data_IF_345487728455
#
_entry.id   IF_345487728455
#
_cell.length_a   1.000
_cell.length_b   1.000
_cell.length_c   1.000
_cell.angle_alpha   90.00
_cell.angle_beta   90.00
_cell.angle_gamma   90.00
#
_symmetry.space_group_name_H-M   'P 1'
#
loop_
_entity.id
_entity.type
_entity.pdbx_description
1 polymer ?
#
# COMPACT_ATOMS: atom_id res chain seq x y z
N UNK A 1 11.74 -7.70 2.85
CA UNK A 1 11.27 -6.65 3.60
C UNK A 1 11.65 -6.02 5.24
N UNK A 2 10.01 -6.86 5.77
CA UNK A 2 9.55 -6.46 6.81
C UNK A 2 10.73 -7.61 7.88
N UNK A 3 11.52 -8.51 7.35
CA UNK A 3 12.56 -9.17 8.04
C UNK A 3 13.73 -8.91 8.19
N UNK A 4 14.06 -7.47 7.21
CA UNK A 4 15.30 -7.26 7.34
C UNK A 4 15.19 -5.88 8.06
N UNK A 5 13.92 -5.43 8.15
CA UNK A 5 13.41 -4.11 9.40
C UNK A 5 13.62 -4.79 10.48
N UNK A 6 13.26 -6.06 10.57
CA UNK A 6 13.13 -6.66 12.36
C UNK A 6 14.51 -6.91 12.33
N UNK A 7 15.34 -7.50 11.56
CA UNK A 7 16.69 -7.84 11.70
C UNK A 7 18.02 -6.74 12.58
N UNK A 8 17.20 -5.47 11.62
CA UNK A 8 18.28 -4.06 12.16
C UNK A 8 17.61 -3.59 12.98
N UNK A 9 16.27 -3.50 13.29
CA UNK A 9 15.63 -2.55 14.43
C UNK A 9 14.57 -3.27 15.54
N UNK A 10 14.88 -4.65 15.21
CA UNK A 10 14.12 -5.65 16.32
C UNK A 10 12.66 -5.80 15.92
N UNK A 11 11.53 -6.30 16.63
CA UNK A 11 10.49 -6.46 16.47
C UNK A 11 9.63 -5.21 17.09
N UNK A 12 9.83 -4.18 17.34
CA UNK A 12 9.30 -2.70 17.89
C UNK A 12 8.62 -2.07 16.98
N UNK A 13 7.25 -2.52 17.37
CA UNK A 13 6.15 -1.98 16.57
C UNK A 13 5.86 -0.11 16.50
N UNK A 14 7.00 0.55 17.69
CA UNK A 14 7.01 1.78 16.74
C UNK A 14 8.24 1.78 16.23
N UNK A 15 9.37 1.25 15.78
CA UNK A 15 10.13 1.63 14.87
C UNK A 15 10.15 1.09 13.32
N UNK A 16 9.05 0.02 13.54
CA UNK A 16 8.56 -0.63 11.90
C UNK A 16 7.77 0.87 11.72
N UNK A 17 6.95 1.70 12.60
CA UNK A 17 6.16 2.39 12.00
C UNK A 17 6.77 3.71 11.36
N UNK A 18 7.95 4.32 12.26
CA UNK A 18 8.96 4.89 12.00
C UNK A 18 9.43 4.75 10.43
N UNK A 19 9.50 3.44 10.28
CA UNK A 19 10.75 3.09 9.23
C UNK A 19 9.57 2.94 8.07
N UNK A 20 8.34 2.81 8.14
CA UNK A 20 7.25 3.66 7.19
C UNK A 20 6.86 4.88 6.82
N UNK A 21 6.67 5.87 8.30
CA UNK A 21 7.18 7.16 7.84
C UNK A 21 8.33 7.50 7.49
N UNK A 22 9.41 7.23 6.97
CA UNK A 22 10.65 7.61 6.74
C UNK A 22 10.55 7.40 5.31
N UNK A 23 9.74 5.92 4.60
CA UNK A 23 9.40 5.50 3.40
C UNK A 23 8.61 6.63 2.60
N UNK A 24 8.04 6.73 3.66
CA UNK A 24 6.95 8.06 2.76
C UNK A 24 7.49 9.61 2.94
N UNK A 25 8.59 10.12 3.77
CA UNK A 25 9.33 10.89 3.96
C UNK A 25 10.10 10.70 2.46
N UNK A 26 10.51 9.33 1.83
CA UNK A 26 11.83 9.38 0.92
C UNK A 26 10.92 9.50 -0.56
N UNK A 27 9.92 8.96 -0.28
CA UNK A 27 9.12 9.11 -1.73
C UNK A 27 8.89 10.39 -2.07
N UNK A 28 8.11 10.86 -1.15
CA UNK A 28 8.18 12.47 -1.39
C UNK A 28 9.05 13.55 -1.66
N UNK A 29 10.04 13.47 -1.14
CA UNK A 29 11.52 13.94 -1.32
C UNK A 29 11.66 13.53 -2.87
N UNK A 30 11.93 12.14 -4.08
CA UNK A 30 12.15 11.67 -4.92
C UNK A 30 10.99 11.92 -6.17
N UNK A 31 10.11 12.01 -5.62
CA UNK A 31 9.11 12.76 -5.91
C UNK A 31 9.21 14.32 -6.45
N UNK A 32 9.67 15.44 -5.53
CA UNK A 32 10.36 16.48 -5.62
C UNK A 32 11.47 16.66 -6.49
N UNK A 33 12.12 15.40 -6.52
CA UNK A 33 13.64 16.09 -7.14
C UNK A 33 12.94 14.95 -8.18
N UNK A 34 12.14 13.90 -8.86
CA UNK A 34 12.10 13.79 -9.89
C UNK A 34 11.32 14.79 -11.10
N UNK A 35 10.31 15.37 -10.38
CA UNK A 35 10.03 16.72 -11.03
C UNK A 35 10.63 17.81 -10.70
N UNK A 36 11.73 18.35 -9.78
CA UNK A 36 12.71 19.44 -10.72
C UNK A 36 13.36 18.67 -11.99
N UNK A 37 14.05 17.34 -11.57
CA UNK A 37 14.92 17.03 -12.81
C UNK A 37 14.03 17.15 -14.21
N UNK A 38 13.11 16.75 -14.21
CA UNK A 38 11.93 16.90 -15.21
C UNK A 38 11.43 18.12 -15.83
N UNK A 39 12.34 19.22 -15.19
CA UNK A 39 12.14 20.62 -15.43
C UNK A 39 10.83 21.54 -14.84
N UNK A 40 10.18 20.92 -14.12
CA UNK A 40 9.11 21.84 -13.30
C UNK A 40 9.82 22.70 -12.55
N UNK A 41 8.97 23.47 -12.14
CA UNK A 41 9.10 24.88 -11.37
C UNK A 41 9.35 24.38 -10.30
N UNK A 42 10.43 25.21 -9.03
CA UNK A 42 10.47 24.83 -7.61
C UNK A 42 9.18 24.48 -6.85
N UNK A 43 8.13 25.60 -6.98
CA UNK A 43 7.11 25.57 -6.11
C UNK A 43 6.05 24.36 -6.57
N UNK A 44 6.58 23.85 -7.48
CA UNK A 44 5.45 22.94 -8.47
C UNK A 44 5.89 21.41 -8.00
N UNK A 45 7.58 21.26 -7.59
CA UNK A 45 7.90 20.03 -7.56
C UNK A 45 7.72 20.01 -6.12
N UNK A 46 8.07 20.96 -5.20
CA UNK A 46 7.64 21.18 -3.85
C UNK A 46 6.37 20.58 -3.62
N UNK A 47 5.16 21.43 -4.17
CA UNK A 47 3.74 20.85 -4.41
C UNK A 47 3.50 19.71 -4.36
N UNK A 48 3.97 18.90 -5.37
CA UNK A 48 3.72 17.34 -5.60
C UNK A 48 4.53 16.84 -4.12
N UNK A 49 5.70 17.20 -3.75
CA UNK A 49 6.03 15.97 -2.57
C UNK A 49 5.04 16.50 -1.56
N UNK A 50 4.67 17.73 -1.12
CA UNK A 50 3.69 17.75 -0.22
C UNK A 50 2.31 17.31 0.23
N UNK A 51 1.77 16.90 -1.36
CA UNK A 51 0.88 16.59 -1.86
C UNK A 51 0.55 15.06 -1.50
N UNK A 52 1.66 14.70 -1.93
CA UNK A 52 1.82 13.00 -1.66
C UNK A 52 2.08 12.36 -0.27
N UNK A 53 2.67 13.61 0.83
CA UNK A 53 2.40 13.43 2.10
C UNK A 53 0.98 13.39 2.90
N UNK A 54 0.01 14.53 2.31
CA UNK A 54 -1.00 15.02 2.87
C UNK A 54 -1.88 13.83 2.77
N UNK A 55 -1.96 13.24 1.20
CA UNK A 55 -2.70 12.15 0.89
C UNK A 55 -2.77 10.89 1.46
N UNK A 56 -1.41 10.57 1.94
CA UNK A 56 -0.72 9.21 2.49
C UNK A 56 -1.22 9.62 4.39
N UNK A 57 -1.62 11.03 4.55
CA UNK A 57 -1.78 11.48 6.08
C UNK A 57 -3.36 11.41 6.91
N UNK A 58 -4.46 11.19 5.51
CA UNK A 58 -5.45 12.06 6.32
C UNK A 58 -6.09 10.64 6.32
N UNK A 59 -5.98 9.65 5.75
CA UNK A 59 -7.30 8.65 5.87
C UNK A 59 -7.11 7.17 6.11
N UNK A 60 -7.13 6.63 6.92
CA UNK A 60 -7.15 5.63 7.88
C UNK A 60 -7.17 4.31 6.79
N UNK A 61 -7.76 4.53 5.59
CA UNK A 61 -7.95 3.43 4.98
C UNK A 61 -6.63 3.68 3.09
N UNK A 62 -6.14 4.48 3.50
CA UNK A 62 -5.00 4.96 2.65
C UNK A 62 -3.55 4.95 2.86
N UNK A 63 -2.86 5.89 3.59
CA UNK A 63 -1.29 5.71 3.28
C UNK A 63 -0.88 5.68 5.08
N UNK A 64 -1.91 6.03 6.55
CA UNK A 64 -1.86 6.27 7.76
C UNK A 64 -1.41 4.82 8.24
N UNK A 65 -1.87 3.70 7.79
CA UNK A 65 -1.47 2.53 7.94
C UNK A 65 -0.74 1.99 6.76
N UNK A 66 0.76 1.32 7.52
CA UNK A 66 1.81 0.61 6.10
C UNK A 66 1.13 -0.21 6.05
N UNK A 67 0.90 0.32 4.25
CA UNK A 67 0.11 -0.65 2.95
C UNK A 67 1.61 -0.93 2.44
N UNK A 68 1.50 -1.68 1.14
CA UNK A 68 2.59 -2.57 0.24
C UNK A 68 2.62 -1.86 -0.87
N UNK A 69 2.10 -0.55 -0.87
CA UNK A 69 2.30 0.61 -2.09
C UNK A 69 3.10 1.46 -1.12
N UNK A 70 3.06 1.67 0.18
CA UNK A 70 3.82 2.71 0.89
C UNK A 70 5.34 2.30 0.49
N UNK A 71 6.11 1.00 0.83
CA UNK A 71 7.00 0.74 0.41
C UNK A 71 7.07 0.79 -1.30
N UNK A 72 6.43 -0.05 -2.47
CA UNK A 72 6.82 0.06 -3.92
C UNK A 72 6.93 1.68 -4.22
N UNK A 73 6.70 2.27 -4.02
CA UNK A 73 6.06 3.46 -4.31
C UNK A 73 7.50 4.18 -4.16
N UNK A 74 8.48 4.13 -2.91
CA UNK A 74 9.59 4.41 -3.02
C UNK A 74 10.28 4.47 -4.05
N UNK A 75 10.55 2.94 -4.91
CA UNK A 75 11.08 2.71 -5.19
C UNK A 75 10.41 3.20 -6.95
N UNK A 76 9.53 3.15 -7.29
CA UNK A 76 8.89 3.91 -9.04
C UNK A 76 9.44 5.41 -8.17
N UNK A 77 9.28 6.13 -7.04
CA UNK A 77 9.88 7.85 -7.44
C UNK A 77 11.25 7.75 -7.59
N UNK A 78 12.21 6.74 -6.82
CA UNK A 78 13.42 6.70 -7.04
C UNK A 78 13.44 6.55 -8.82
N UNK A 79 12.81 5.28 -9.13
CA UNK A 79 13.44 5.56 -10.46
C UNK A 79 12.74 6.31 -11.44
N UNK A 80 11.98 7.08 -11.04
CA UNK A 80 11.04 8.12 -11.62
C UNK A 80 12.31 9.24 -11.22
N UNK A 81 12.98 9.87 -10.41
CA UNK A 81 13.74 11.04 -10.13
C UNK A 81 15.32 10.53 -11.05
N UNK A 82 15.47 8.96 -11.22
CA UNK A 82 16.65 8.88 -12.06
C UNK A 82 16.39 9.04 -13.30
N UNK A 83 15.26 8.08 -14.31
CA UNK A 83 14.59 8.85 -15.24
C UNK A 83 14.38 9.72 -16.01
N UNK A 84 14.20 10.85 -14.80
CA UNK A 84 14.27 12.22 -15.10
C UNK A 84 15.61 13.20 -15.18
N UNK A 85 16.54 12.51 -14.58
CA UNK A 85 17.68 13.44 -14.64
C UNK A 85 18.96 13.72 -15.05
N UNK A 86 18.18 12.96 -16.94
CA UNK A 86 18.91 13.18 -17.75
C UNK A 86 20.34 12.43 -17.71
N UNK A 87 20.06 11.03 -17.48
CA UNK A 87 21.34 10.27 -16.77
C UNK A 87 21.89 9.57 -18.09
N UNK A 88 22.75 9.14 -18.01
CA UNK A 88 23.69 8.32 -19.26
C UNK A 88 22.85 6.86 -19.17
N UNK A 89 23.35 6.23 -20.17
CA UNK A 89 22.35 5.26 -21.01
C UNK A 89 22.31 4.07 -19.92
N UNK A 90 23.14 3.60 -19.37
CA UNK A 90 23.32 2.44 -18.24
C UNK A 90 22.48 2.87 -16.96
N UNK A 91 21.78 4.28 -16.86
CA UNK A 91 21.11 4.59 -15.67
C UNK A 91 19.85 4.52 -15.70
N UNK A 92 19.10 3.94 -16.98
CA UNK A 92 18.12 3.57 -17.40
C UNK A 92 17.87 2.01 -16.91
N UNK A 93 19.03 1.89 -16.51
CA UNK A 93 19.23 0.11 -16.64
C UNK A 93 19.31 0.03 -14.64
N UNK A 94 19.63 1.11 -13.51
CA UNK A 94 19.27 1.68 -12.72
C UNK A 94 18.31 1.73 -12.10
N UNK A 95 17.09 2.52 -13.15
CA UNK A 95 16.01 3.24 -12.83
C UNK A 95 14.86 1.52 -12.85
N UNK A 96 15.27 1.06 -13.99
CA UNK A 96 14.70 -0.14 -14.30
C UNK A 96 15.23 -1.37 -12.67
N UNK A 97 16.13 -1.25 -12.38
CA UNK A 97 16.63 -2.28 -11.44
C UNK A 97 15.61 -1.52 -9.90
N UNK A 98 15.42 -0.24 -10.06
CA UNK A 98 14.35 0.34 -8.82
C UNK A 98 13.00 -0.37 -9.28
N UNK A 99 12.46 -0.25 -10.03
CA UNK A 99 11.10 -0.91 -10.67
C UNK A 99 11.56 -2.12 -10.58
N UNK A 100 12.33 -3.04 -10.85
CA UNK A 100 12.37 -4.55 -10.47
C UNK A 100 12.11 -4.61 -8.83
N UNK A 101 13.15 -3.87 -8.14
CA UNK A 101 12.20 -3.99 -6.46
C UNK A 101 11.06 -4.10 -5.92
N UNK A 102 10.45 -2.53 -6.37
CA UNK A 102 9.25 -2.53 -6.60
C UNK A 102 8.21 -3.43 -6.91
N UNK A 103 8.11 -3.97 -7.86
CA UNK A 103 7.43 -5.53 -8.69
C UNK A 103 7.62 -6.37 -8.50
N UNK A 104 8.88 -6.99 -7.28
CA UNK A 104 8.91 -8.10 -6.58
C UNK A 104 8.01 -8.00 -5.22
N UNK A 105 7.59 -6.45 -4.69
CA UNK A 105 7.08 -6.55 -3.54
C UNK A 105 5.41 -6.44 -4.30
N UNK A 106 4.94 -5.65 -5.14
CA UNK A 106 3.86 -5.82 -6.22
C UNK A 106 4.35 -6.03 -7.58
N UNK A 107 3.48 -6.65 -8.34
CA UNK A 107 3.79 -6.82 -9.49
C UNK A 107 2.99 -5.67 -10.26
N UNK A 108 2.03 -4.96 -9.76
CA UNK A 108 1.35 -3.33 -10.33
C UNK A 108 2.06 -2.46 -10.47
N UNK A 109 3.52 -2.51 -10.14
CA UNK A 109 4.71 -1.58 -10.64
C UNK A 109 4.76 -1.47 -11.99
N UNK A 110 4.38 -2.79 -12.68
CA UNK A 110 4.83 -2.71 -14.16
C UNK A 110 4.07 -1.45 -15.09
N UNK A 111 2.89 -1.02 -14.21
CA UNK A 111 2.33 -0.26 -14.62
C UNK A 111 2.39 1.50 -14.96
N UNK A 112 3.66 1.08 -13.77
CA UNK A 112 4.48 2.57 -14.19
C UNK A 112 5.51 2.76 -14.65
N UNK A 113 6.50 1.35 -15.19
CA UNK A 113 7.81 1.20 -16.02
C UNK A 113 7.05 1.31 -17.37
N UNK A 114 5.99 0.67 -17.63
CA UNK A 114 5.00 0.72 -19.20
C UNK A 114 4.84 2.37 -19.12
N UNK A 115 4.10 3.42 -18.23
CA UNK A 115 4.16 4.46 -18.81
C UNK A 115 5.24 4.85 -18.93
N UNK A 116 6.20 4.62 -18.45
CA UNK A 116 8.21 5.43 -18.41
C UNK A 116 8.37 4.89 -19.77
N UNK A 117 8.00 4.08 -20.40
CA UNK A 117 8.43 3.19 -21.68
C UNK A 117 7.64 4.10 -22.78
N UNK A 118 6.57 3.97 -22.45
CA UNK A 118 5.41 4.44 -23.85
C UNK A 118 5.85 5.99 -23.93
N UNK A 119 6.35 6.86 -22.96
CA UNK A 119 6.23 8.15 -22.68
C UNK A 119 7.85 7.94 -23.28
N UNK A 120 8.73 7.36 -23.73
CA UNK A 120 9.74 7.96 -24.27
C UNK A 120 9.84 7.52 -25.90
N UNK A 121 8.82 6.40 -26.16
CA UNK A 121 8.43 6.19 -27.34
C UNK A 121 7.61 7.68 -28.02
N UNK A 122 6.63 8.37 -26.83
CA UNK A 122 5.86 9.28 -27.17
C UNK A 122 6.90 10.35 -28.04
N UNK A 123 8.14 10.56 -26.63
CA UNK A 123 9.21 11.71 -26.77
C UNK A 123 10.00 12.00 -28.47
N UNK A 124 10.11 10.23 -28.56
CA UNK A 124 10.96 9.68 -30.10
C UNK A 124 9.86 10.12 -31.32
N UNK A 125 8.22 10.07 -31.30
CA UNK A 125 7.42 10.45 -31.99
C UNK A 125 7.27 11.76 -32.36
N UNK A 126 7.44 12.82 -31.17
CA UNK A 126 7.38 14.39 -31.36
C UNK A 126 8.57 14.86 -31.75
N UNK A 127 9.71 13.86 -31.86
CA UNK A 127 10.73 14.59 -32.80
C UNK A 127 11.99 15.15 -31.99
N UNK A 128 12.08 14.77 -29.93
CA UNK A 128 12.59 14.70 -29.12
C UNK A 128 13.55 13.76 -28.48
N UNK A 129 13.98 13.29 -29.65
CA UNK A 129 14.99 12.36 -29.94
C UNK A 129 15.01 10.97 -30.62
N UNK A 130 15.93 10.28 -30.95
CA UNK A 130 15.66 8.91 -32.09
C UNK A 130 15.26 7.78 -31.70
N UNK A 131 14.50 6.75 -32.54
CA UNK A 131 13.32 5.48 -32.37
C UNK A 131 14.93 4.99 -31.64
N UNK A 132 15.60 4.76 -32.30
CA UNK A 132 16.91 3.79 -31.48
C UNK A 132 17.34 4.50 -30.33
N UNK A 133 17.28 5.69 -29.66
CA UNK A 133 18.05 5.49 -28.18
C UNK A 133 16.67 5.10 -27.72
N UNK A 134 15.42 5.89 -27.94
CA UNK A 134 14.36 5.38 -26.95
C UNK A 134 14.16 3.68 -27.01
N UNK A 135 14.25 3.10 -27.93
CA UNK A 135 14.33 1.25 -27.87
C UNK A 135 15.96 0.96 -27.09
N UNK A 136 16.37 1.62 -26.74
CA UNK A 136 17.94 1.08 -26.24
C UNK A 136 17.76 1.68 -24.49
N UNK A 137 16.78 2.77 -24.33
CA UNK A 137 16.40 3.26 -23.04
C UNK A 137 15.60 2.10 -22.60
N UNK A 138 14.54 1.83 -23.09
CA UNK A 138 13.58 1.07 -22.99
C UNK A 138 14.32 -0.63 -22.54
N UNK A 139 14.65 -1.19 -23.59
CA UNK A 139 15.46 -2.26 -23.16
C UNK A 139 16.32 -2.36 -22.17
N UNK A 140 17.19 -0.96 -21.62
CA UNK A 140 17.41 -1.24 -20.83
C UNK A 140 17.08 -1.13 -19.33
N UNK A 141 15.51 -0.28 -19.18
CA UNK A 141 14.46 -0.36 -18.47
C UNK A 141 14.00 -1.66 -17.69
N UNK A 142 13.64 -2.48 -18.93
CA UNK A 142 13.36 -3.62 -18.75
C UNK A 142 14.16 -4.87 -18.47
N UNK A 143 15.17 -4.57 -18.58
CA UNK A 143 16.56 -5.81 -18.15
C UNK A 143 16.68 -5.56 -16.90
N UNK A 144 16.46 -4.11 -16.41
CA UNK A 144 16.75 -4.11 -15.03
C UNK A 144 15.78 -4.27 -14.36
N UNK A 145 14.70 -3.70 -14.95
CA UNK A 145 13.18 -4.58 -13.92
C UNK A 145 12.98 -5.67 -13.93
N UNK A 146 13.77 -6.64 -15.26
CA UNK A 146 13.27 -7.88 -14.77
C UNK A 146 14.25 -8.64 -13.83
N UNK A 147 15.65 -8.67 -13.83
CA UNK A 147 16.58 -8.82 -12.89
C UNK A 147 16.41 -9.20 -11.10
N UNK A 148 15.71 -8.44 -10.40
CA UNK A 148 15.36 -8.70 -9.13
C UNK A 148 14.47 -9.73 -9.06
N UNK A 149 13.46 -9.95 -10.25
CA UNK A 149 12.34 -11.12 -10.40
C UNK A 149 13.05 -11.85 -10.87
N UNK A 150 13.54 -12.13 -11.59
CA UNK A 150 14.52 -13.34 -12.26
C UNK A 150 15.11 -13.75 -10.95
N UNK A 151 15.99 -13.23 -10.20
CA UNK A 151 16.39 -13.36 -9.09
C UNK A 151 15.76 -14.45 -7.71
N UNK A 152 14.51 -13.70 -7.59
CA UNK A 152 13.37 -14.44 -6.78
C UNK A 152 13.16 -15.98 -7.41
N UNK A 153 12.96 -16.18 -8.46
CA UNK A 153 12.54 -17.30 -9.77
C UNK A 153 13.83 -18.65 -9.38
N UNK A 154 14.91 -17.71 -9.39
CA UNK A 154 16.03 -18.78 -9.30
C UNK A 154 16.17 -18.70 -7.90
N UNK A 155 16.26 -17.83 -6.98
CA UNK A 155 16.34 -18.20 -6.04
C UNK A 155 15.11 -19.84 -4.78
N UNK A 156 13.81 -19.57 -5.61
CA UNK A 156 13.01 -20.55 -5.60
C UNK A 156 12.75 -21.93 -5.93
N UNK A 157 13.57 -21.58 -7.64
CA UNK A 157 14.32 -22.79 -8.27
C UNK A 157 15.12 -23.74 -7.17
N UNK A 158 16.34 -22.86 -6.88
CA UNK A 158 17.13 -23.46 -6.31
C UNK A 158 17.07 -23.78 -4.96
N UNK A 159 15.91 -24.06 -4.22
CA UNK A 159 15.76 -24.62 -3.15
C UNK A 159 14.65 -25.18 -3.25
N UNK A 160 14.04 -25.90 -4.85
CA UNK A 160 13.20 -26.95 -5.28
C UNK A 160 11.75 -26.23 -5.12
N UNK A 161 11.71 -25.23 -4.47
CA UNK A 161 10.17 -24.73 -4.06
C UNK A 161 9.67 -23.63 -5.27
N UNK A 162 10.10 -23.85 -6.32
CA UNK A 162 9.43 -22.98 -7.99
C UNK A 162 7.71 -22.78 -8.22
N UNK A 163 7.27 -24.43 -7.84
CA UNK A 163 5.99 -24.49 -8.10
C UNK A 163 4.93 -24.13 -7.20
N UNK A 164 5.30 -23.63 -5.84
CA UNK A 164 4.48 -23.27 -4.26
C UNK A 164 5.18 -22.16 -4.64
N UNK A 165 6.09 -21.07 -5.19
CA UNK A 165 6.22 -19.75 -5.18
C UNK A 165 5.05 -19.62 -6.41
N UNK A 166 5.19 -20.01 -7.27
CA UNK A 166 4.16 -19.71 -8.56
C UNK A 166 2.51 -20.17 -8.28
N UNK A 167 2.53 -21.09 -7.52
CA UNK A 167 0.60 -21.23 -7.14
C UNK A 167 0.66 -19.58 -6.38
N UNK A 168 1.72 -19.54 -4.94
CA UNK A 168 0.92 -18.47 -4.08
C UNK A 168 1.25 -16.83 -4.90
N UNK A 169 2.03 -16.75 -5.63
CA UNK A 169 1.68 -15.80 -6.44
C UNK A 169 1.21 -15.49 -7.34
N UNK A 170 0.69 -16.07 -8.32
CA UNK A 170 0.24 -16.20 -9.56
C UNK A 170 -0.91 -16.88 -9.45
N UNK A 171 -1.26 -18.14 -9.16
CA UNK A 171 -2.26 -18.78 -9.29
C UNK A 171 -3.97 -18.34 -8.57
N UNK A 172 -2.96 -17.77 -7.33
CA UNK A 172 -4.00 -17.56 -5.64
C UNK A 172 -4.53 -16.51 -6.06
N UNK A 173 -4.01 -15.56 -6.55
CA UNK A 173 -3.91 -14.28 -6.90
C UNK A 173 -4.94 -14.01 -8.25
N UNK A 174 -4.70 -15.21 -9.37
CA UNK A 174 -5.76 -15.11 -10.27
C UNK A 174 -7.17 -15.34 -9.97
N UNK A 175 -7.44 -16.46 -9.11
CA UNK A 175 -8.58 -16.99 -8.57
C UNK A 175 -9.54 -15.86 -7.61
N UNK A 176 -8.46 -14.79 -7.18
CA UNK A 176 -9.60 -13.80 -6.21
C UNK A 176 -9.51 -12.64 -7.20
N UNK A 177 -9.58 -12.58 -8.64
CA UNK A 177 -10.31 -11.20 -9.15
C UNK A 177 -11.98 -10.82 -9.65
N UNK A 178 -12.15 -10.05 -9.02
CA UNK A 178 -13.52 -9.37 -8.67
C UNK A 178 -13.90 -9.02 -10.50
N UNK A 179 -15.37 -9.38 -10.80
CA UNK A 179 -15.85 -8.60 -11.72
C UNK A 179 -16.79 -7.01 -11.25
N UNK A 180 -15.99 -6.19 -11.48
CA UNK A 180 -17.27 -4.82 -11.24
C UNK A 180 -17.68 -3.76 -12.00
N UNK A 181 -18.76 -3.64 -12.03
CA UNK A 181 -19.28 -3.34 -13.02
C UNK A 181 -19.07 -1.58 -13.29
N UNK A 182 -19.15 -0.98 -14.23
CA UNK A 182 -18.14 0.35 -14.55
C UNK A 182 -18.89 1.42 -13.72
N UNK A 183 -20.17 1.53 -13.27
CA UNK A 183 -20.22 2.17 -12.45
C UNK A 183 -19.76 2.01 -10.96
N UNK A 184 -19.43 0.72 -10.74
CA UNK A 184 -18.61 0.53 -9.36
C UNK A 184 -17.31 1.26 -8.83
N UNK A 185 -16.60 1.05 -10.48
CA UNK A 185 -15.33 1.48 -10.97
C UNK A 185 -15.36 3.39 -10.58
N UNK A 186 -16.54 3.97 -11.38
CA UNK A 186 -16.45 5.63 -11.39
C UNK A 186 -16.99 5.55 -9.99
N UNK A 187 -18.00 5.17 -9.26
CA UNK A 187 -18.09 5.26 -8.00
C UNK A 187 -16.73 5.46 -6.99
N UNK A 188 -16.15 4.31 -7.37
CA UNK A 188 -14.82 4.12 -6.59
C UNK A 188 -13.62 5.56 -6.99
N UNK A 189 -13.43 5.79 -8.25
CA UNK A 189 -12.58 6.75 -8.59
C UNK A 189 -13.41 8.30 -7.74
N UNK A 190 -14.73 8.37 -7.89
CA UNK A 190 -15.33 9.74 -7.56
C UNK A 190 -15.05 9.92 -6.59
N UNK A 191 -15.27 8.82 -5.34
CA UNK A 191 -15.07 8.76 -4.20
C UNK A 191 -13.89 9.32 -3.83
N UNK A 192 -12.73 8.37 -4.08
CA UNK A 192 -11.05 9.22 -4.20
C UNK A 192 -11.04 10.17 -4.31
N UNK A 193 -11.66 11.11 -5.38
CA UNK A 193 -11.62 12.02 -6.23
C UNK A 193 -11.96 13.45 -4.73
N UNK A 194 -13.38 13.34 -4.63
CA UNK A 194 -13.64 13.62 -3.40
C UNK A 194 -13.58 13.86 -2.04
N UNK A 195 -13.22 12.59 -2.18
CA UNK A 195 -12.23 12.53 -0.28
C UNK A 195 -11.10 13.46 -0.49
N UNK A 196 -10.36 13.78 -1.62
CA UNK A 196 -9.03 14.33 -1.54
C UNK A 196 -9.00 15.56 -2.16
N UNK A 197 -10.31 16.13 -2.29
CA UNK A 197 -10.32 17.75 -2.17
C UNK A 197 -9.55 18.47 -1.16
N UNK A 198 -8.52 19.71 -1.39
CA UNK A 198 -8.90 20.44 -2.79
C UNK A 198 -7.34 19.58 -3.81
N UNK A 199 -7.06 18.90 -3.56
CA UNK A 199 -5.87 18.33 -4.32
C UNK A 199 -5.94 17.91 -5.78
N UNK A 200 -7.64 17.16 -5.66
CA UNK A 200 -8.34 16.49 -6.88
C UNK A 200 -8.47 17.91 -8.00
N UNK A 201 -9.18 18.91 -7.19
CA UNK A 201 -9.24 20.08 -7.98
C UNK A 201 -8.19 20.73 -8.87
N UNK A 202 -6.72 20.55 -7.95
CA UNK A 202 -5.26 20.80 -8.85
C UNK A 202 -4.95 20.00 -9.47
N UNK A 203 -5.38 18.88 -9.40
CA UNK A 203 -5.40 17.61 -10.79
C UNK A 203 -5.79 17.71 -11.67
N UNK A 204 -7.19 17.92 -11.76
CA UNK A 204 -7.89 18.29 -12.56
C UNK A 204 -7.64 19.68 -13.48
N UNK A 205 -7.47 21.07 -13.25
CA UNK A 205 -6.96 22.16 -13.43
C UNK A 205 -5.91 21.98 -14.57
N UNK A 206 -4.62 21.20 -13.97
CA UNK A 206 -3.67 21.27 -14.91
C UNK A 206 -3.77 19.89 -15.97
N UNK A 207 -4.42 18.81 -15.60
CA UNK A 207 -4.62 17.74 -16.47
C UNK A 207 -5.37 18.75 -17.94
N UNK A 208 -6.43 19.45 -17.73
CA UNK A 208 -7.41 19.90 -18.68
C UNK A 208 -6.88 21.55 -18.92
N UNK A 209 -5.67 22.04 -18.39
CA UNK A 209 -5.00 23.34 -18.67
C UNK A 209 -4.03 23.37 -19.83
N UNK A 210 -4.23 23.92 -20.43
CA UNK A 210 -2.95 24.31 -21.77
C UNK A 210 -2.08 24.95 -21.23
N UNK A 211 -1.53 25.72 -20.46
CA UNK A 211 -0.83 26.65 -19.17
C UNK A 211 0.27 25.84 -18.52
N UNK A 212 -0.02 24.19 -18.49
CA UNK A 212 0.45 23.23 -17.91
C UNK A 212 1.78 22.96 -18.87
N UNK A 213 2.85 23.03 -18.59
CA UNK A 213 4.24 22.63 -19.26
C UNK A 213 3.59 20.82 -20.33
N UNK A 214 3.50 21.37 -21.51
CA UNK A 214 2.79 20.04 -22.36
C UNK A 214 3.69 18.72 -22.11
N UNK A 215 4.91 18.55 -21.83
CA UNK A 215 5.70 17.03 -21.75
C UNK A 215 5.10 16.78 -20.22
N UNK A 216 4.89 17.55 -18.91
CA UNK A 216 4.84 17.17 -17.69
C UNK A 216 2.98 16.84 -18.12
N UNK A 217 1.94 17.36 -18.52
CA UNK A 217 0.83 16.90 -18.92
C UNK A 217 0.79 15.78 -19.53
N UNK A 218 1.39 15.90 -20.55
CA UNK A 218 1.48 14.03 -21.39
C UNK A 218 1.50 13.06 -20.38
N UNK A 219 2.97 13.00 -19.77
CA UNK A 219 3.30 12.35 -18.68
C UNK A 219 2.44 12.16 -17.85
N UNK A 220 2.38 12.92 -16.88
CA UNK A 220 1.13 12.92 -16.20
C UNK A 220 0.04 12.28 -16.15
N UNK A 221 -0.73 12.37 -17.34
CA UNK A 221 -1.77 11.94 -17.76
C UNK A 221 -1.23 10.54 -18.19
N UNK A 222 -0.90 9.90 -18.99
CA UNK A 222 -0.22 9.14 -19.35
C UNK A 222 0.05 7.98 -18.39
N UNK A 223 0.63 8.17 -17.37
CA UNK A 223 1.18 7.51 -15.81
C UNK A 223 -0.05 7.58 -15.53
N UNK A 224 -0.91 8.42 -15.07
CA UNK A 224 -1.93 8.66 -13.98
C UNK A 224 -3.35 7.36 -14.49
N UNK A 225 -3.31 7.42 -16.10
CA UNK A 225 -4.27 6.21 -16.91
C UNK A 225 -3.28 4.85 -16.27
N UNK A 226 -2.38 4.44 -16.74
CA UNK A 226 -1.32 3.52 -16.71
C UNK A 226 -2.08 2.86 -15.08
N UNK A 227 -1.40 3.81 -14.03
CA UNK A 227 -1.71 3.67 -12.78
C UNK A 227 -3.02 3.33 -12.13
N UNK A 228 -4.10 4.05 -12.21
CA UNK A 228 -5.74 4.28 -12.54
C UNK A 228 -6.07 2.65 -13.05
N UNK A 229 -5.27 1.88 -13.93
CA UNK A 229 -5.64 0.97 -14.53
C UNK A 229 -5.04 -0.58 -13.46
N UNK A 230 -3.99 -0.18 -12.69
CA UNK A 230 -3.29 -0.95 -11.91
C UNK A 230 -4.36 -1.00 -10.67
N UNK A 231 -4.90 -0.06 -10.56
CA UNK A 231 -6.30 0.35 -9.22
C UNK A 231 -7.73 -0.41 -9.36
N UNK A 232 -7.88 -0.51 -10.82
CA UNK A 232 -9.22 -0.74 -11.16
C UNK A 232 -8.99 -2.20 -11.47
N UNK A 233 -7.85 -3.00 -12.06
CA UNK A 233 -7.97 -4.32 -12.97
C UNK A 233 -8.13 -4.81 -11.75
N UNK A 234 -7.64 -5.61 -10.23
CA UNK A 234 -8.04 -6.08 -9.30
C UNK A 234 -9.58 -6.76 -9.32
N UNK A 235 -10.05 -5.56 -9.72
CA UNK A 235 -11.85 -5.22 -8.97
C UNK A 235 -12.50 -5.07 -7.52
N UNK A 236 -10.97 -5.57 -6.88
CA UNK A 236 -10.88 -5.25 -5.39
C UNK A 236 -11.26 -3.92 -5.22
N UNK A 237 -11.97 -2.98 -4.22
CA UNK A 237 -12.47 -1.50 -4.60
C UNK A 237 -11.27 -1.26 -3.28
N UNK A 238 -10.28 -1.63 -2.88
CA UNK A 238 -9.91 -1.20 -1.68
C UNK A 238 -8.84 0.21 -1.55
N UNK A 239 -9.24 1.32 -0.75
CA UNK A 239 -8.67 2.47 -0.39
C UNK A 239 -7.19 2.61 -0.66
N UNK A 240 -6.65 1.73 0.05
CA UNK A 240 -5.07 1.74 -0.31
C UNK A 240 -4.33 1.41 -1.74
N UNK A 241 -4.99 1.11 -2.84
CA UNK A 241 -4.52 0.71 -4.05
C UNK A 241 -4.18 2.10 -4.80
N UNK A 242 -5.45 2.96 -4.35
CA UNK A 242 -4.70 4.40 -4.84
C UNK A 242 -3.37 4.99 -4.40
N UNK A 243 -2.85 4.89 -3.23
CA UNK A 243 -1.58 5.14 -3.23
C UNK A 243 -0.74 4.63 -4.28
N UNK A 244 -0.79 3.88 -4.73
CA UNK A 244 0.00 3.88 -6.39
C UNK A 244 -0.61 5.00 -7.17
N UNK A 245 -1.63 5.37 -7.41
CA UNK A 245 -2.27 6.52 -8.08
C UNK A 245 -1.82 7.99 -7.50
N UNK A 246 -1.63 8.34 -5.98
CA UNK A 246 -1.39 9.45 -5.64
C UNK A 246 -0.24 9.67 -6.36
N UNK A 247 0.70 9.03 -6.80
CA UNK A 247 2.40 9.43 -7.23
C UNK A 247 2.11 10.24 -8.81
N UNK A 248 1.42 10.02 -9.69
CA UNK A 248 1.02 10.52 -11.06
C UNK A 248 0.15 11.60 -10.62
N UNK A 249 -0.48 11.29 -9.93
CA UNK A 249 -1.66 12.32 -9.17
C UNK A 249 -1.34 13.80 -8.77
N UNK A 250 -0.44 13.46 -7.76
CA UNK A 250 0.46 14.07 -6.93
C UNK A 250 1.32 14.97 -8.22
N UNK A 251 2.04 14.23 -8.91
CA UNK A 251 2.90 14.59 -10.12
C UNK A 251 2.51 15.99 -10.82
N UNK A 252 0.93 15.42 -11.30
CA UNK A 252 -0.08 16.43 -12.34
C UNK A 252 -0.39 17.73 -11.49
N UNK A 253 -1.03 17.15 -10.49
CA UNK A 253 -2.01 18.13 -9.48
C UNK A 253 -0.58 19.35 -8.73
N UNK A 254 0.73 19.06 -8.88
CA UNK A 254 1.80 19.65 -8.69
C UNK A 254 2.06 21.07 -9.45
N UNK A 255 1.51 20.73 -10.87
CA UNK A 255 1.84 21.60 -11.90
C UNK A 255 1.14 22.87 -11.86
N UNK A 256 -0.34 22.74 -10.89
CA UNK A 256 -1.24 24.19 -10.54
C UNK A 256 -0.16 25.03 -9.94
N UNK A 257 0.65 25.10 -9.47
CA UNK A 257 1.84 25.69 -8.78
C UNK A 257 2.45 26.29 -9.12
N UNK A 258 2.94 25.32 -10.95
CA UNK A 258 3.60 26.35 -11.42
C UNK A 258 2.92 27.29 -12.32
N UNK A 259 1.53 27.19 -12.69
CA UNK A 259 1.26 28.22 -13.31
C UNK A 259 0.84 30.22 -12.70
N UNK A 260 0.81 30.50 -13.64
CA UNK A 260 0.95 32.20 -13.37
C UNK A 260 -0.25 32.87 -12.19
N UNK A 261 0.02 33.38 -11.06
CA UNK A 261 -1.16 33.31 -10.38
C UNK A 261 -2.08 34.16 -10.93
N UNK A 262 -1.45 34.93 -11.83
CA UNK A 262 -2.50 36.39 -12.43
C UNK A 262 -3.06 35.44 -13.78
N UNK A 263 -2.84 34.75 -14.10
CA UNK A 263 -3.35 33.75 -15.25
C UNK A 263 -4.76 32.92 -14.43
N UNK A 264 -4.73 33.03 -13.20
CA UNK A 264 -5.32 32.03 -12.63
C UNK A 264 -7.37 32.50 -12.48
N UNK A 265 -8.09 31.59 -12.73
CA UNK A 265 -9.57 32.78 -12.18
C UNK A 265 -9.80 33.04 -11.47
N UNK A 266 -10.25 33.83 -10.68
CA UNK A 266 -10.28 35.33 -9.82
C UNK A 266 -10.62 34.04 -8.33
N UNK A 267 -11.54 33.25 -8.69
CA UNK A 267 -12.09 32.28 -7.53
C UNK A 267 -11.03 31.53 -7.10
N UNK A 268 -9.84 30.77 -8.03
CA UNK A 268 -8.36 30.30 -7.31
C UNK A 268 -7.46 31.13 -7.23
N UNK A 269 -7.53 32.32 -7.32
CA UNK A 269 -6.44 33.18 -7.01
C UNK A 269 -5.87 32.89 -5.49
N UNK A 270 -6.95 32.82 -4.35
CA UNK A 270 -6.80 33.14 -3.15
C UNK A 270 -5.99 31.72 -2.91
N UNK A 271 -5.98 30.46 -3.53
CA UNK A 271 -5.74 29.15 -2.88
C UNK A 271 -3.80 29.29 -3.02
N UNK A 272 -3.75 30.55 -3.90
CA UNK A 272 -2.06 30.60 -3.80
C UNK A 272 -1.39 31.62 -3.48
N UNK A 273 -2.36 32.23 -2.54
CA UNK A 273 -1.92 33.13 -1.95
C UNK A 273 -1.15 32.47 -0.40
N UNK A 274 0.34 32.95 0.08
CA UNK A 274 0.96 31.94 0.82
C UNK A 274 0.43 32.29 2.37
N UNK A 275 -0.16 33.82 2.25
CA UNK A 275 -0.69 33.78 3.61
C UNK A 275 -1.87 33.42 3.82
N UNK A 276 -2.64 32.77 3.11
CA UNK A 276 -3.98 31.94 3.27
C UNK A 276 -3.56 30.12 3.18
N UNK A 277 -3.24 30.01 1.46
CA UNK A 277 -2.85 28.62 1.02
C UNK A 277 -1.71 27.95 2.55
N UNK A 278 -0.81 28.75 2.92
CA UNK A 278 0.13 27.66 4.01
C UNK A 278 -0.96 27.51 5.57
N UNK A 279 -1.60 28.77 6.01
CA UNK A 279 -2.02 28.20 7.34
C UNK A 279 -3.39 27.64 7.42
N UNK A 280 -4.05 27.15 5.31
CA UNK A 280 -5.32 26.87 5.05
C UNK A 280 -4.76 24.95 5.67
N UNK A 281 -3.72 24.84 5.07
CA UNK A 281 -3.09 23.57 5.19
C UNK A 281 -2.63 22.90 6.04
N UNK A 282 -1.68 23.87 6.95
CA UNK A 282 -2.13 23.25 8.11
C UNK A 282 -2.65 23.23 9.44
N UNK A 283 -3.93 24.21 8.96
CA UNK A 283 -5.36 23.96 9.55
C UNK A 283 -6.12 22.58 9.27
N UNK A 284 -5.87 21.85 7.85
CA UNK A 284 -6.34 20.83 7.44
C UNK A 284 -5.89 19.72 7.74
N UNK A 285 -4.32 19.69 8.48
CA UNK A 285 -3.37 19.12 9.12
C UNK A 285 -3.85 18.57 10.25
N UNK A 286 -4.24 19.85 10.87
CA UNK A 286 -4.22 19.95 12.16
C UNK A 286 -5.71 19.24 12.49
N UNK A 287 -6.21 19.62 12.08
CA UNK A 287 -7.80 19.15 11.67
C UNK A 287 -8.29 17.48 11.62
N UNK A 288 -7.40 17.57 10.81
CA UNK A 288 -7.37 16.02 10.31
C UNK A 288 -6.74 15.29 11.52
N UNK A 289 -6.10 15.50 12.19
CA UNK A 289 -5.08 14.86 13.29
C UNK A 289 -5.93 15.43 14.27
N UNK A 290 -6.96 15.58 14.78
CA UNK A 290 -7.65 15.76 15.44
C UNK A 290 -8.80 15.24 15.13
N UNK A 291 -9.58 15.04 14.23
CA UNK A 291 -10.44 14.07 13.82
C UNK A 291 -9.71 12.64 13.81
N UNK A 292 -8.61 12.35 13.95
CA UNK A 292 -7.98 11.08 13.38
C UNK A 292 -8.01 10.37 15.33
N UNK A 293 -8.09 11.57 16.22
CA UNK A 293 -7.88 11.37 17.93
C UNK A 293 -8.43 10.27 18.16
N UNK A 294 -9.85 9.82 18.12
CA UNK A 294 -10.93 8.72 18.12
C UNK A 294 -10.35 7.92 17.47
N UNK A 295 -9.88 7.50 16.27
CA UNK A 295 -9.77 6.49 15.36
C UNK A 295 -8.62 5.46 16.13
N UNK A 296 -7.25 6.99 16.21
CA UNK A 296 -5.69 5.99 16.89
C UNK A 296 -5.63 6.14 18.35
N UNK A 297 -6.15 7.51 19.31
CA UNK A 297 -5.97 7.38 20.69
C UNK A 297 -6.94 6.81 21.31
N UNK A 298 -7.96 7.22 21.13
CA UNK A 298 -9.39 6.49 22.28
C UNK A 298 -9.62 5.24 21.42
N UNK A 299 -9.14 4.52 20.32
CA UNK A 299 -9.71 3.05 20.00
C UNK A 299 -8.73 2.18 20.94
N UNK A 300 -9.76 1.45 21.77
CA UNK A 300 -9.07 0.15 22.56
C UNK A 300 -8.21 -0.92 22.16
N UNK A 301 -7.06 -0.97 22.33
CA UNK A 301 -5.74 -2.05 21.73
C UNK A 301 -6.72 -3.57 22.64
N UNK A 302 -7.31 -3.77 22.14
CA UNK A 302 -7.89 -5.14 22.27
C UNK A 302 -6.92 -6.17 22.71
N UNK A 303 -5.87 -6.43 21.42
CA UNK A 303 -5.00 -6.89 21.94
C UNK A 303 -3.83 -6.91 22.70
N UNK A 304 -3.51 -5.87 23.33
CA UNK A 304 -2.21 -5.56 24.93
C UNK A 304 -3.54 -5.87 25.42
N UNK A 305 -5.13 -5.82 25.52
CA UNK A 305 -5.30 -6.14 26.94
C UNK A 305 -5.75 -7.54 27.29
N UNK A 306 -5.91 -7.93 25.94
CA UNK A 306 -5.85 -9.97 26.08
C UNK A 306 -4.25 -10.02 26.43
N UNK A 307 -3.24 -9.50 25.61
CA UNK A 307 -2.00 -10.15 26.00
C UNK A 307 -1.70 -9.46 27.86
N UNK A 308 -2.10 -8.84 28.09
CA UNK A 308 -2.01 -8.18 29.61
C UNK A 308 -2.79 -8.85 30.54
N UNK A 309 -3.88 -9.81 30.09
CA UNK A 309 -4.42 -10.69 31.28
C UNK A 309 -4.15 -12.38 30.73
N UNK A 310 -3.74 -12.60 29.74
CA UNK A 310 -2.97 -14.03 29.87
C UNK A 310 -1.73 -14.09 29.92
N UNK A 311 -0.86 -13.48 29.55
CA UNK A 311 0.66 -13.51 29.95
C UNK A 311 1.19 -13.92 31.95
N UNK A 312 0.47 -13.48 32.00
CA UNK A 312 0.80 -13.55 33.67
C UNK A 312 0.27 -15.80 33.72
N UNK A 313 -0.27 -16.28 33.02
CA UNK A 313 -1.26 -17.17 33.30
C UNK A 313 -0.55 -18.49 32.72
N UNK A 314 0.25 -17.90 30.97
CA UNK A 314 0.82 -18.91 30.16
C UNK A 314 2.22 -19.41 30.53
N UNK A 315 2.18 -20.79 30.65
CA UNK A 315 3.11 -21.37 30.66
C UNK A 315 4.20 -21.34 29.29
N UNK A 316 5.40 -21.77 29.35
CA UNK A 316 5.81 -21.84 27.75
C UNK A 316 5.62 -22.11 27.00
N UNK A 317 5.13 -23.53 26.73
CA UNK A 317 4.41 -24.68 25.92
C UNK A 317 2.75 -24.51 26.27
N UNK A 318 2.15 -23.63 26.58
CA UNK A 318 0.76 -23.24 26.56
C UNK A 318 0.67 -22.88 24.71
N UNK A 319 -0.34 -23.44 24.30
CA UNK A 319 -0.92 -23.32 22.79
C UNK A 319 -2.01 -22.18 23.20
N UNK A 320 -1.62 -21.86 22.20
CA UNK A 320 -3.12 -20.00 22.42
C UNK A 320 -3.81 -20.07 21.11
N UNK A 321 -5.15 -19.46 20.69
CA UNK A 321 -5.78 -19.47 19.32
C UNK A 321 -6.10 -18.45 19.96
N UNK A 322 -6.26 -17.47 18.64
CA UNK A 322 -6.83 -16.40 18.44
C UNK A 322 -7.55 -16.25 16.94
N UNK A 323 -8.98 -15.81 16.63
CA UNK A 323 -9.46 -16.24 15.21
C UNK A 323 -9.30 -14.51 14.71
N UNK A 324 -9.17 -13.92 15.35
CA UNK A 324 -9.26 -12.37 14.86
C UNK A 324 -7.75 -11.17 14.86
N UNK A 325 -7.00 -10.97 15.76
CA UNK A 325 -5.97 -10.54 16.08
C UNK A 325 -4.48 -10.81 16.55
N UNK A 326 -4.07 -10.82 15.02
CA UNK A 326 -2.69 -11.70 14.79
C UNK A 326 -1.56 -11.51 15.40
N UNK A 327 -1.56 -9.74 15.61
CA UNK A 327 -0.80 -9.14 16.73
C UNK A 327 -0.58 -9.76 18.29
N UNK A 328 -1.67 -10.69 18.66
CA UNK A 328 -1.79 -10.71 20.11
C UNK A 328 -0.55 -12.32 20.47
N UNK A 329 -0.23 -13.01 19.04
CA UNK A 329 0.65 -13.79 19.33
C UNK A 329 1.77 -13.30 19.40
N UNK A 330 2.07 -12.01 18.48
CA UNK A 330 3.81 -11.31 18.99
C UNK A 330 4.04 -10.74 20.58
N UNK A 331 1.94 -10.32 20.42
CA UNK A 331 2.35 -9.84 22.01
C UNK A 331 2.61 -10.61 23.22
N UNK A 332 1.88 -11.70 23.12
CA UNK A 332 2.28 -13.39 24.50
C UNK A 332 3.70 -14.07 23.86
N UNK A 333 4.27 -13.55 22.81
CA UNK A 333 6.00 -14.43 22.08
C UNK A 333 5.08 -15.93 22.17
N UNK A 334 4.05 -16.33 21.26
CA UNK A 334 3.71 -17.46 20.94
C UNK A 334 3.96 -17.29 19.30
N UNK A 335 3.90 -18.64 19.15
CA UNK A 335 3.81 -18.69 17.33
C UNK A 335 2.32 -19.54 17.30
N UNK A 336 1.45 -18.53 16.09
CA UNK A 336 -0.01 -19.59 15.87
C UNK A 336 -0.13 -20.83 15.52
N UNK A 337 -1.21 -21.48 16.06
CA UNK A 337 -1.51 -23.11 16.10
C UNK A 337 -1.39 -23.52 14.68
N UNK A 338 -2.26 -22.43 13.57
CA UNK A 338 -2.26 -22.56 12.42
C UNK A 338 -1.16 -21.68 11.49
N UNK A 339 -0.86 -22.23 10.31
CA UNK A 339 -0.24 -21.30 9.10
C UNK A 339 -1.12 -19.98 8.74
N UNK A 340 -2.51 -20.16 8.88
CA UNK A 340 -3.57 -19.30 8.21
C UNK A 340 -3.66 -18.45 9.32
N UNK A 341 -2.79 -16.96 9.77
CA UNK A 341 -2.84 -15.92 10.94
C UNK A 341 -3.84 -14.83 10.91
N UNK A 342 -4.14 -14.58 9.28
CA UNK A 342 -4.71 -13.49 8.96
C UNK A 342 -6.40 -14.38 8.85
N UNK A 343 -7.31 -13.29 9.81
CA UNK A 343 -8.61 -14.07 9.70
C UNK A 343 -8.87 -14.18 8.44
N UNK A 344 -9.00 -13.22 7.33
CA UNK A 344 -10.10 -13.38 5.75
C UNK A 344 -9.49 -14.98 5.20
N UNK A 345 -7.78 -15.14 5.88
CA UNK A 345 -7.24 -16.46 5.13
C UNK A 345 -8.01 -17.53 5.43
N UNK A 346 -8.54 -17.83 6.53
CA UNK A 346 -9.47 -18.58 7.47
C UNK A 346 -10.75 -19.36 7.35
N UNK A 347 -11.57 -17.52 7.41
CA UNK A 347 -12.84 -17.33 7.53
C UNK A 347 -13.88 -17.09 6.54
N UNK A 348 -12.94 -17.13 4.87
CA UNK A 348 -13.66 -16.25 4.18
C UNK A 348 -13.59 -17.00 2.71
N UNK A 349 -15.01 -17.80 2.90
CA UNK A 349 -15.10 -18.94 1.45
C UNK A 349 -13.93 -18.10 0.29
N UNK A 350 -14.22 -17.20 -0.05
CA UNK A 350 -12.96 -17.00 -1.14
C UNK A 350 -11.63 -17.06 -1.17
N UNK A 351 -11.16 -16.87 -0.16
CA UNK A 351 -9.85 -17.17 0.29
C UNK A 351 -9.41 -18.76 0.80
N UNK A 352 -10.54 -19.28 1.21
CA UNK A 352 -10.37 -20.62 1.30
C UNK A 352 -10.56 -21.37 -0.06
N UNK A 353 -11.82 -21.09 -0.94
CA UNK A 353 -11.47 -21.96 -2.21
C UNK A 353 -10.31 -21.20 -3.07
N UNK A 354 -9.74 -19.99 -3.05
CA UNK A 354 -8.59 -19.60 -3.91
C UNK A 354 -7.37 -20.30 -3.54
N UNK A 355 -6.99 -20.72 -1.92
CA UNK A 355 -5.70 -21.30 -1.61
C UNK A 355 -6.18 -22.88 -1.26
N UNK A 356 -7.19 -23.53 -1.83
CA UNK A 356 -7.74 -24.73 -1.62
C UNK A 356 -7.26 -25.64 0.06
N UNK A 357 -8.06 -24.58 0.49
CA UNK A 357 -7.94 -25.14 2.13
C UNK A 357 -9.25 -25.69 2.58
N UNK A 358 -9.28 -27.13 2.61
CA UNK A 358 -10.59 -27.41 3.80
C UNK A 358 -10.72 -26.88 5.28
N UNK A 359 -11.33 -26.13 5.73
CA UNK A 359 -11.39 -25.56 6.86
C UNK A 359 -11.96 -26.55 7.80
N UNK A 360 -12.76 -27.42 7.38
CA UNK A 360 -13.03 -28.83 8.87
C UNK A 360 -11.89 -29.13 9.19
N UNK A 361 -10.95 -29.76 7.95
CA UNK A 361 -9.60 -30.62 8.45
C UNK A 361 -8.99 -29.68 9.30
N UNK A 362 -8.58 -28.18 9.07
CA UNK A 362 -7.85 -27.00 9.71
C UNK A 362 -8.20 -26.87 11.58
N UNK A 363 -9.57 -27.03 11.54
CA UNK A 363 -10.36 -26.64 12.75
C UNK A 363 -10.25 -28.07 13.57
N UNK A 364 -10.09 -29.29 12.92
CA UNK A 364 -9.96 -30.77 13.45
C UNK A 364 -8.50 -30.80 13.88
N UNK A 365 -7.37 -30.32 12.99
CA UNK A 365 -6.13 -29.89 13.80
C UNK A 365 -5.72 -29.05 14.71
N UNK A 366 -6.52 -28.10 14.89
CA UNK A 366 -6.64 -26.94 15.85
C UNK A 366 -7.00 -27.74 17.24
N UNK A 367 -7.95 -28.45 17.04
CA UNK A 367 -8.72 -29.62 18.46
C UNK A 367 -7.81 -30.77 18.68
N UNK A 368 -7.25 -31.08 17.86
CA UNK A 368 -6.20 -31.94 18.19
C UNK A 368 -4.85 -31.61 18.61
N UNK A 369 -4.39 -30.37 18.58
CA UNK A 369 -3.87 -29.24 19.44
C UNK A 369 -3.79 -28.81 21.11
N UNK A 370 -4.84 -29.43 20.74
CA UNK A 370 -6.04 -28.33 22.24
C UNK A 370 -5.35 -27.58 22.75
N UNK A 371 -5.45 -26.50 22.38
CA UNK A 371 -4.91 -24.98 22.35
C UNK A 371 -5.64 -24.80 24.51
N UNK A 372 -5.06 -24.25 25.08
CA UNK A 372 -5.45 -24.20 26.73
C UNK A 372 -6.24 -22.68 26.59
N UNK A 373 -5.92 -21.28 25.98
CA UNK A 373 -6.68 -20.61 25.53
C UNK A 373 -7.61 -20.23 24.01
N UNK A 374 -8.39 -20.39 23.96
CA UNK A 374 -9.16 -19.88 22.64
C UNK A 374 -9.57 -18.37 22.97
N UNK A 375 -9.02 -17.08 21.87
CA UNK A 375 -10.27 -15.91 21.79
C UNK A 375 -10.48 -15.38 20.52
N UNK A 376 -12.09 -15.28 21.00
CA UNK A 376 -12.66 -14.82 20.03
C UNK A 376 -13.24 -13.49 20.24
N UNK A 377 -13.42 -12.56 18.85
CA UNK A 377 -13.59 -11.11 19.06
C UNK A 377 -14.97 -11.23 18.10
N UNK A 378 -15.19 -12.01 17.01
CA UNK A 378 -16.33 -12.66 15.68
C UNK A 378 -16.86 -13.42 16.12
N UNK A 379 -18.53 -13.17 17.16
CA UNK A 379 -19.25 -14.48 17.37
C UNK A 379 -19.39 -15.53 16.10
N UNK A 380 -19.47 -15.03 14.98
CA UNK A 380 -19.34 -15.96 13.76
C UNK A 380 -17.90 -17.04 13.63
N UNK A 381 -17.11 -16.88 13.94
CA UNK A 381 -15.51 -17.43 14.22
C UNK A 381 -15.99 -18.38 15.72
N UNK A 382 -16.53 -17.87 16.36
CA UNK A 382 -16.45 -19.15 17.68
C UNK A 382 -17.75 -20.27 17.06
N UNK A 383 -18.69 -20.29 16.18
CA UNK A 383 -19.69 -20.89 15.50
C UNK A 383 -18.72 -22.06 15.69
N UNK A 384 -18.19 -22.26 14.84
CA UNK A 384 -17.94 -23.81 14.38
C UNK A 384 -17.30 -24.77 15.90
N UNK A 385 -17.03 -23.50 16.69
CA UNK A 385 -16.59 -24.37 17.77
C UNK A 385 -17.17 -24.83 19.44
N UNK A 386 -18.62 -23.87 18.89
CA UNK A 386 -19.46 -23.98 19.83
C UNK A 386 -19.77 -25.25 21.04
N UNK A 387 -20.21 -26.55 20.10
CA UNK A 387 -20.29 -27.78 21.24
C UNK A 387 -18.66 -27.94 21.89
N UNK A 388 -17.77 -27.59 21.08
CA UNK A 388 -16.34 -27.29 21.40
C UNK A 388 -16.07 -27.28 23.08
N UNK A 389 -16.19 -26.20 22.74
CA UNK A 389 -16.10 -24.74 23.59
C UNK A 389 -17.42 -25.24 24.73
N UNK A 390 -18.20 -25.47 24.48
CA UNK A 390 -19.35 -25.33 25.84
C UNK A 390 -18.79 -26.81 26.58
N UNK A 391 -18.32 -27.86 25.97
CA UNK A 391 -17.52 -29.12 26.52
C UNK A 391 -16.44 -29.16 27.09
N UNK A 392 -15.43 -28.62 26.44
CA UNK A 392 -14.28 -28.65 26.83
C UNK A 392 -13.47 -27.25 27.95
N UNK A 393 -13.97 -26.39 27.71
CA UNK A 393 -13.19 -24.77 27.69
C UNK A 393 -14.59 -24.17 28.83
N UNK A 394 -13.98 -23.65 29.19
CA UNK A 394 -15.21 -21.80 30.08
C UNK A 394 -14.68 -21.02 29.75
N UNK A 395 -15.87 -20.20 29.57
CA UNK A 395 -15.47 -18.33 29.75
C UNK A 395 -14.60 -17.35 30.88
N UNK A 396 -13.31 -17.72 30.78
CA UNK A 396 -12.94 -17.02 32.03
C UNK A 396 -12.97 -15.45 31.99
N UNK A 397 -12.78 -14.78 30.61
CA UNK A 397 -12.86 -13.17 30.80
C UNK A 397 -13.70 -12.35 29.32
N UNK A 398 -14.50 -11.34 29.69
CA UNK A 398 -14.65 -10.62 28.26
C UNK A 398 -14.06 -9.32 28.53
N UNK A 399 -13.48 -8.90 27.27
CA UNK A 399 -12.52 -7.78 27.57
C UNK A 399 -13.54 -7.04 26.64
N UNK A 400 -13.83 -5.74 27.35
CA UNK A 400 -15.07 -4.58 26.17
C UNK A 400 -16.39 -5.55 25.52
N UNK A 401 -17.15 -5.35 25.27
CA UNK A 401 -18.46 -6.14 24.80
C UNK A 401 -18.12 -7.02 23.60
N UNK A 402 -16.59 -7.30 23.40
CA UNK A 402 -16.17 -7.62 21.71
C UNK A 402 -15.43 -8.48 22.03
N UNK A 403 -14.59 -8.54 22.90
CA UNK A 403 -14.00 -10.23 22.95
C UNK A 403 -14.11 -11.55 24.39
N UNK A 404 -14.27 -12.70 23.73
CA UNK A 404 -14.27 -13.70 24.64
C UNK A 404 -13.30 -14.28 24.90
N UNK A 405 -12.58 -15.12 26.22
CA UNK A 405 -11.44 -15.32 26.33
C UNK A 405 -12.24 -16.86 26.89
N UNK A 406 -11.54 -17.93 26.32
CA UNK A 406 -12.25 -19.12 26.57
C UNK A 406 -10.62 -20.01 27.43
N UNK A 407 -10.62 -20.73 28.53
CA UNK A 407 -9.69 -21.65 28.85
C UNK A 407 -10.27 -23.32 29.22
N UNK A 408 -9.28 -23.94 28.52
CA UNK A 408 -9.75 -25.22 28.56
C UNK A 408 -10.23 -25.71 30.17
N UNK A 409 -10.75 -26.41 30.56
CA UNK A 409 -11.71 -27.32 31.79
C UNK A 409 -10.73 -28.20 32.15
N UNK A 410 -9.85 -28.66 31.52
CA UNK A 410 -8.98 -29.97 31.88
C UNK A 410 -7.52 -30.15 31.02
#
# INVERSE_FOLDING_TARGET
LYALLQLLMGKSILLLRIAAAATLAATSFFLYRAKRSFGSRPAAAFAAGMMYLFLNSIFTYYGVSPNTETFFNLFTALALWIYCSRPALWAYFIAGLSLGLGFVIKYVVLFDGIAFGLFLLWQARQGQGRWAAAWSKILLLALGAALPFLAVIAYYQHIGHLEEFWFYTFIVSGRYIESKSLLDNLTFFLDFTLRFLPVSLFFFYALFSRKVHLPSRQFGSLWAVLALMAVLLPGKLFGHYFIQFMLPFCFLAGEFFAIPRETLPKGLRWLRQPKIGYPLLGLLLVSNLFLQYKDYYLKPDYPRQVAAFLAPQLAADDIVYTSNDQITYHLLGKLPPLPYVHPSLFWEAQHLAALEISQETEIQKLKDQHPRFMIFRNPEYAAPFTEWLEKEYRLVKVIGERVSIYERVR
#
